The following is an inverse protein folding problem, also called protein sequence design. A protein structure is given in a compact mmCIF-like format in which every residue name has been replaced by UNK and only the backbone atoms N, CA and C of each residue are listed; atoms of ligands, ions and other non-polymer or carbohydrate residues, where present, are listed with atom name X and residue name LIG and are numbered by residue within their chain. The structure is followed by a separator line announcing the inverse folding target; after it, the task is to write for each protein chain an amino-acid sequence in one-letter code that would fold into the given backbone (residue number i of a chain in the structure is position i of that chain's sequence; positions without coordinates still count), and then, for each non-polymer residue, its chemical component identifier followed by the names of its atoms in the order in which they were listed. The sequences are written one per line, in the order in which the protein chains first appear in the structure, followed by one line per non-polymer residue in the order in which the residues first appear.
data_IF_719005928469
#
_entry.id   IF_719005928469
#
_cell.length_a   1.000
_cell.length_b   1.000
_cell.length_c   1.000
_cell.angle_alpha   90.00
_cell.angle_beta   90.00
_cell.angle_gamma   90.00
#
_symmetry.space_group_name_H-M   'P 1'
#
loop_
_entity.id
_entity.type
_entity.pdbx_description
1 polymer ?
#
# COMPACT_ATOMS: atom_id res chain seq x y z
N UNK A 1 -23.46 -40.00 34.65
CA UNK A 1 -23.68 -37.82 35.27
C UNK A 1 -22.15 -37.60 34.99
N UNK A 2 -21.73 -37.79 33.42
CA UNK A 2 -19.92 -36.82 33.52
C UNK A 2 -19.97 -35.48 34.45
N UNK A 3 -18.75 -35.33 35.36
CA UNK A 3 -18.64 -34.35 35.86
C UNK A 3 -17.57 -33.65 34.70
N UNK A 4 -18.14 -32.54 34.47
CA UNK A 4 -17.48 -31.55 33.79
C UNK A 4 -16.00 -31.37 34.45
N UNK A 5 -14.90 -31.21 33.62
CA UNK A 5 -13.76 -31.43 34.00
C UNK A 5 -13.71 -29.52 35.01
N UNK A 6 -12.53 -29.70 36.36
CA UNK A 6 -12.50 -28.49 36.91
C UNK A 6 -11.92 -27.54 35.78
N UNK A 7 -10.92 -27.90 34.99
CA UNK A 7 -10.72 -27.11 33.97
C UNK A 7 -11.09 -25.74 33.30
N UNK A 8 -12.33 -26.44 32.71
CA UNK A 8 -13.70 -25.91 32.15
C UNK A 8 -13.82 -24.31 33.15
N UNK A 9 -13.70 -24.64 34.14
CA UNK A 9 -14.35 -23.58 35.48
C UNK A 9 -13.06 -22.59 35.66
N UNK A 10 -11.77 -22.95 35.44
CA UNK A 10 -10.74 -21.96 35.35
C UNK A 10 -10.56 -21.68 34.12
N UNK A 11 -10.53 -21.69 33.01
CA UNK A 11 -10.48 -20.92 31.54
C UNK A 11 -11.24 -20.24 31.82
N UNK A 12 -12.62 -20.65 32.07
CA UNK A 12 -13.80 -19.41 31.88
C UNK A 12 -13.60 -18.36 32.94
N UNK A 13 -13.12 -18.17 34.57
CA UNK A 13 -12.68 -17.73 35.55
C UNK A 13 -11.20 -16.59 34.79
N UNK A 14 -9.94 -17.45 34.22
CA UNK A 14 -9.13 -16.88 33.35
C UNK A 14 -9.81 -16.44 32.52
N UNK A 15 -10.33 -15.96 31.26
CA UNK A 15 -10.99 -15.74 30.33
C UNK A 15 -11.74 -14.51 30.99
N UNK A 16 -12.73 -14.21 31.86
CA UNK A 16 -13.49 -13.49 32.97
C UNK A 16 -12.57 -12.28 33.16
N UNK A 17 -11.75 -12.62 34.63
CA UNK A 17 -11.12 -12.24 35.32
C UNK A 17 -10.01 -11.28 34.80
N UNK A 18 -9.27 -11.58 33.71
CA UNK A 18 -7.78 -11.54 33.49
C UNK A 18 -7.84 -11.40 31.93
N UNK A 19 -8.61 -11.68 31.03
CA UNK A 19 -8.33 -11.64 29.15
C UNK A 19 -9.59 -10.56 28.96
N UNK A 20 -10.55 -10.97 29.57
CA UNK A 20 -11.95 -9.86 29.52
C UNK A 20 -11.87 -8.51 29.96
N UNK A 21 -11.42 -8.34 30.94
CA UNK A 21 -10.97 -6.67 31.52
C UNK A 21 -9.58 -5.82 30.99
N UNK A 22 -8.20 -7.05 30.34
CA UNK A 22 -7.42 -6.69 29.26
C UNK A 22 -7.64 -6.36 28.11
N UNK A 23 -8.76 -6.96 27.42
CA UNK A 23 -9.59 -6.98 25.68
C UNK A 23 -10.35 -5.23 26.33
N UNK A 24 -11.14 -5.13 27.20
CA UNK A 24 -12.06 -4.08 27.53
C UNK A 24 -10.73 -2.92 27.88
N UNK A 25 -10.02 -3.43 28.20
CA UNK A 25 -8.64 -1.80 28.63
C UNK A 25 -8.39 -1.74 27.72
N UNK A 26 -8.13 -2.78 26.60
CA UNK A 26 -7.54 -2.61 25.07
C UNK A 26 -8.43 -1.68 24.54
N UNK A 27 -9.92 -2.02 24.01
CA UNK A 27 -11.03 -1.43 23.63
C UNK A 27 -11.08 0.24 23.91
N UNK A 28 -11.28 0.21 25.93
CA UNK A 28 -11.20 1.47 26.07
C UNK A 28 -9.59 2.11 25.98
N UNK A 29 -8.83 2.19 25.60
CA UNK A 29 -7.70 2.67 25.67
C UNK A 29 -7.49 3.27 23.64
N UNK A 30 -8.15 2.27 23.15
CA UNK A 30 -8.40 2.91 21.73
C UNK A 30 -9.56 3.71 21.37
N UNK A 31 -10.36 3.93 22.66
CA UNK A 31 -11.05 5.03 22.44
C UNK A 31 -11.18 5.74 23.39
N UNK A 32 -10.45 6.16 24.56
CA UNK A 32 -9.23 6.93 25.25
C UNK A 32 -8.48 7.61 24.70
N UNK A 33 -7.36 7.23 23.60
CA UNK A 33 -6.50 8.11 22.77
C UNK A 33 -7.09 8.08 21.52
N UNK A 34 -7.66 9.36 20.69
CA UNK A 34 -8.50 9.62 19.57
C UNK A 34 -7.69 8.87 18.73
N UNK A 35 -7.09 8.16 18.35
CA UNK A 35 -6.91 7.13 16.92
C UNK A 35 -8.10 6.62 16.33
N UNK A 36 -8.51 7.33 15.33
CA UNK A 36 -9.25 7.27 14.57
C UNK A 36 -9.00 5.89 13.92
N UNK A 37 -10.20 4.88 13.81
CA UNK A 37 -9.70 3.77 13.51
C UNK A 37 -9.63 3.85 11.68
N UNK A 38 -7.93 3.39 11.51
CA UNK A 38 -7.75 3.28 10.05
C UNK A 38 -7.94 2.01 9.32
N UNK A 39 -7.80 1.96 8.09
CA UNK A 39 -8.46 0.76 6.89
C UNK A 39 -6.71 1.43 6.31
N UNK A 40 -5.86 -0.24 6.37
CA UNK A 40 -4.61 -0.58 5.57
C UNK A 40 -4.62 -1.68 5.11
N UNK A 41 -3.87 -1.48 3.51
CA UNK A 41 -3.35 -2.22 2.46
C UNK A 41 -2.50 -2.90 2.59
N UNK A 42 -1.82 -4.25 2.21
CA UNK A 42 -0.92 -4.76 2.59
C UNK A 42 -0.63 -5.58 1.26
N UNK A 43 0.51 -5.60 0.47
CA UNK A 43 0.55 -6.29 -0.69
C UNK A 43 1.88 -6.56 -1.01
N UNK A 44 2.50 -8.03 -1.32
CA UNK A 44 3.66 -8.42 -1.91
C UNK A 44 3.74 -9.08 -3.01
N UNK A 45 4.95 -8.77 -4.05
CA UNK A 45 5.18 -9.36 -5.05
C UNK A 45 6.98 -10.11 -4.74
N UNK A 46 6.99 -10.93 -5.88
CA UNK A 46 8.22 -11.28 -6.20
C UNK A 46 8.86 -10.99 -7.09
N UNK A 47 9.75 -10.40 -7.48
CA UNK A 47 10.45 -9.87 -8.10
C UNK A 47 11.93 -10.83 -8.61
N UNK A 48 11.84 -11.33 -9.83
CA UNK A 48 13.49 -12.30 -10.14
C UNK A 48 14.73 -11.66 -10.36
N UNK A 49 14.83 -10.39 -9.79
CA UNK A 49 16.38 -9.85 -10.23
C UNK A 49 16.93 -8.98 -8.33
N UNK A 50 18.09 -8.71 -8.77
CA UNK A 50 18.50 -8.00 -7.57
C UNK A 50 17.80 -6.96 -6.75
N UNK A 51 17.97 -6.67 -5.68
CA UNK A 51 17.12 -5.66 -4.71
C UNK A 51 18.04 -4.30 -5.83
N UNK A 52 19.19 -3.26 -5.95
CA UNK A 52 19.46 -2.86 -6.97
C UNK A 52 18.67 -2.21 -7.98
N UNK A 53 18.32 -3.32 -8.96
CA UNK A 53 17.64 -3.54 -9.67
C UNK A 53 16.09 -3.24 -10.01
N UNK A 54 15.54 -3.41 -8.85
CA UNK A 54 14.30 -3.73 -8.63
C UNK A 54 13.77 -2.49 -7.67
N UNK A 55 14.75 -2.35 -7.09
CA UNK A 55 14.97 -0.36 -6.34
C UNK A 55 14.71 0.52 -7.49
N UNK A 56 15.71 0.54 -8.23
CA UNK A 56 15.68 1.59 -9.46
C UNK A 56 14.78 1.55 -10.22
N UNK A 57 14.04 0.42 -10.58
CA UNK A 57 12.92 0.49 -11.45
C UNK A 57 11.44 0.99 -10.37
N UNK A 58 11.61 1.81 -9.40
CA UNK A 58 10.85 2.51 -8.80
C UNK A 58 10.99 4.07 -8.69
N UNK A 59 11.93 4.29 -8.22
CA UNK A 59 12.94 5.85 -8.51
C UNK A 59 13.46 6.47 -9.55
N UNK A 60 13.76 5.55 -10.53
CA UNK A 60 13.94 5.98 -11.82
C UNK A 60 12.94 6.47 -12.50
N UNK A 61 12.52 7.80 -13.01
CA UNK A 61 11.38 7.99 -13.86
C UNK A 61 11.34 7.55 -14.84
N UNK A 62 12.34 7.26 -15.53
CA UNK A 62 12.13 6.91 -16.79
C UNK A 62 11.66 5.03 -16.98
N UNK A 63 11.96 4.50 -16.26
CA UNK A 63 11.77 3.12 -15.78
C UNK A 63 10.22 2.92 -15.23
N UNK A 64 10.24 3.80 -14.08
CA UNK A 64 8.49 3.50 -13.57
C UNK A 64 7.43 4.32 -14.48
N UNK A 65 7.61 5.09 -15.09
CA UNK A 65 7.06 5.66 -16.66
C UNK A 65 7.04 4.27 -17.69
N UNK A 66 7.54 3.45 -17.52
CA UNK A 66 7.70 2.37 -18.45
C UNK A 66 6.78 1.34 -17.80
N UNK A 67 5.92 1.16 -16.90
CA UNK A 67 5.15 0.19 -16.53
C UNK A 67 4.21 0.70 -15.53
N UNK A 68 4.20 1.79 -15.15
CA UNK A 68 3.07 2.28 -13.96
C UNK A 68 2.57 3.53 -14.74
N UNK A 69 3.30 4.37 -14.91
CA UNK A 69 3.24 5.97 -14.80
C UNK A 69 3.14 6.30 -16.43
N UNK A 70 2.53 5.07 -17.08
CA UNK A 70 2.89 5.38 -18.44
C UNK A 70 2.04 6.63 -19.44
N UNK A 71 0.71 7.44 -19.03
CA UNK A 71 0.63 8.87 -19.54
C UNK A 71 1.26 9.51 -18.70
N UNK A 72 2.08 10.58 -19.38
CA UNK A 72 2.46 11.87 -18.41
C UNK A 72 3.87 11.17 -17.70
N UNK A 73 4.19 10.21 -17.25
CA UNK A 73 5.60 10.03 -16.73
C UNK A 73 5.09 10.52 -15.09
N UNK A 74 6.32 9.99 -14.89
CA UNK A 74 7.33 10.89 -13.57
C UNK A 74 7.99 12.00 -13.72
N UNK A 75 7.67 12.98 -13.29
CA UNK A 75 8.62 14.45 -13.10
C UNK A 75 9.66 14.13 -13.42
N UNK A 76 9.97 12.99 -12.11
CA UNK A 76 11.40 13.61 -11.51
C UNK A 76 11.77 12.15 -10.71
N UNK A 77 13.03 11.78 -10.45
CA UNK A 77 13.87 10.79 -9.51
C UNK A 77 12.69 10.95 -7.86
N UNK A 78 12.43 9.89 -7.19
CA UNK A 78 11.89 10.01 -5.94
C UNK A 78 13.12 9.83 -5.27
N UNK A 79 13.19 11.24 -4.37
CA UNK A 79 14.02 11.84 -3.39
C UNK A 79 14.01 12.05 -2.15
N UNK A 80 13.93 11.72 -1.00
CA UNK A 80 13.41 12.37 0.21
C UNK A 80 13.49 14.14 0.37
N UNK A 81 12.40 14.54 0.73
CA UNK A 81 12.22 15.25 0.56
C UNK A 81 11.39 16.45 -0.32
N UNK A 82 11.45 15.84 -1.58
CA UNK A 82 10.82 16.70 -2.62
C UNK A 82 9.13 15.44 -2.90
N UNK A 83 8.61 16.49 -4.03
CA UNK A 83 7.65 16.34 -3.91
C UNK A 83 7.57 16.00 -5.79
N UNK A 84 7.09 14.66 -6.47
CA UNK A 84 7.15 14.54 -7.58
C UNK A 84 5.80 14.25 -8.24
N UNK A 85 5.73 14.98 -9.43
CA UNK A 85 4.41 14.74 -10.06
C UNK A 85 3.80 13.40 -10.51
N UNK A 86 3.10 12.48 -10.72
CA UNK A 86 2.99 11.58 -11.03
C UNK A 86 1.40 11.64 -12.11
N UNK A 87 1.78 10.89 -13.68
CA UNK A 87 0.48 11.12 -14.66
C UNK A 87 0.12 12.45 -14.57
N UNK A 88 1.11 13.63 -14.65
CA UNK A 88 0.94 15.32 -14.56
C UNK A 88 -0.02 15.93 -13.51
N UNK A 89 -0.99 15.23 -12.77
CA UNK A 89 -1.62 15.84 -11.96
C UNK A 89 -1.37 14.85 -10.66
N UNK A 90 -0.69 13.78 -10.04
CA UNK A 90 -0.96 13.52 -9.03
C UNK A 90 0.18 13.92 -7.97
N UNK A 91 0.37 14.60 -7.13
CA UNK A 91 1.53 15.10 -6.00
C UNK A 91 1.79 13.53 -5.25
N UNK A 92 2.76 13.52 -5.13
CA UNK A 92 4.06 12.45 -4.84
C UNK A 92 4.91 13.13 -3.80
N UNK A 93 4.86 13.07 -2.43
CA UNK A 93 6.06 13.22 -1.47
C UNK A 93 6.20 12.42 -0.93
N UNK A 94 7.73 12.31 -1.26
CA UNK A 94 8.22 11.75 -0.79
C UNK A 94 8.98 12.10 0.46
N UNK A 95 8.88 10.89 1.79
CA UNK A 95 9.20 11.81 2.99
C UNK A 95 10.68 10.45 3.24
N UNK A 96 10.57 10.17 2.74
CA UNK A 96 11.88 8.88 3.11
C UNK A 96 12.36 7.78 1.86
N UNK A 97 13.71 7.60 1.77
CA UNK A 97 14.29 7.10 1.00
C UNK A 97 15.67 6.11 1.41
N UNK A 98 15.73 5.18 1.59
CA UNK A 98 16.95 4.13 2.05
C UNK A 98 17.01 3.47 0.93
N UNK A 99 18.16 3.40 -0.10
CA UNK A 99 18.51 2.69 -1.28
C UNK A 99 18.62 1.29 -0.97
N UNK A 100 17.90 0.63 -1.86
CA UNK A 100 17.80 -0.92 -1.95
C UNK A 100 17.12 -1.04 -0.38
N UNK A 101 16.27 -0.42 0.07
CA UNK A 101 15.55 -1.24 1.29
C UNK A 101 14.28 -0.84 1.77
N UNK A 102 13.78 0.59 1.15
CA UNK A 102 12.75 1.13 1.81
C UNK A 102 12.56 2.82 1.32
N UNK A 103 11.23 2.72 0.63
CA UNK A 103 10.83 4.07 0.14
C UNK A 103 9.24 4.45 0.95
N UNK A 104 9.24 5.30 1.41
CA UNK A 104 8.27 6.24 1.83
C UNK A 104 7.43 7.61 1.40
N UNK A 105 6.10 7.59 0.47
CA UNK A 105 5.65 8.37 0.48
C UNK A 105 4.39 9.17 0.65
N UNK A 106 3.75 9.92 0.40
CA UNK A 106 2.32 10.56 0.79
C UNK A 106 1.73 11.43 -0.54
N UNK A 107 0.41 10.54 -0.64
CA UNK A 107 -0.21 11.02 -1.67
C UNK A 107 -2.05 11.13 -1.12
N UNK A 108 -2.48 11.94 -1.92
CA UNK A 108 -4.15 12.14 -2.14
C UNK A 108 -4.52 10.44 -2.63
N UNK A 109 -4.94 9.66 -1.34
CA UNK A 109 -5.48 8.44 -1.71
C UNK A 109 -7.09 8.39 -1.23
N UNK A 110 -7.51 9.75 -1.01
CA UNK A 110 -9.38 9.54 -0.82
C UNK A 110 -9.62 11.09 -0.80
N UNK A 111 -10.99 11.15 -1.05
CA UNK A 111 -11.66 12.66 0.06
C UNK A 111 -12.79 11.86 0.69
N UNK A 112 -13.36 12.32 1.60
CA UNK A 112 -13.89 11.89 2.55
C UNK A 112 -15.17 12.43 2.15
N UNK A 113 -16.59 11.76 3.18
CA UNK A 113 -17.82 11.98 2.50
C UNK A 113 -18.20 13.77 2.61
N UNK A 114 -17.46 14.73 3.25
CA UNK A 114 -17.40 16.03 2.61
C UNK A 114 -17.04 16.63 1.50
N UNK A 115 -16.23 15.58 0.98
CA UNK A 115 -15.40 16.31 0.27
C UNK A 115 -14.13 16.42 0.00
N UNK A 116 -13.63 16.80 1.33
CA UNK A 116 -12.37 16.80 1.66
C UNK A 116 -11.36 15.84 1.58
N UNK A 117 -10.02 16.04 0.84
CA UNK A 117 -8.94 15.35 0.83
C UNK A 117 -7.92 15.08 1.98
N UNK A 118 -7.80 14.02 1.55
CA UNK A 118 -6.32 13.36 2.81
C UNK A 118 -6.00 13.08 2.62
N UNK A 119 -4.14 12.70 2.85
CA UNK A 119 -3.37 12.36 2.13
C UNK A 119 -3.09 10.42 2.75
N UNK A 120 -3.29 9.59 2.24
CA UNK A 120 -2.60 8.13 2.73
C UNK A 120 -0.84 8.02 2.97
N UNK A 121 -0.70 7.36 3.75
CA UNK A 121 1.11 7.05 3.46
C UNK A 121 1.43 5.50 3.33
N UNK A 122 1.93 5.74 1.92
CA UNK A 122 2.50 4.32 0.94
C UNK A 122 3.67 4.08 1.58
N UNK A 123 3.93 2.80 2.09
CA UNK A 123 5.32 1.81 2.43
C UNK A 123 6.03 1.23 1.31
N UNK A 124 6.99 1.00 0.54
CA UNK A 124 7.35 0.31 -0.06
C UNK A 124 8.83 -0.40 0.30
N UNK A 125 8.86 -1.95 0.34
CA UNK A 125 10.34 -2.20 1.11
C UNK A 125 10.98 -3.38 0.24
N UNK A 126 12.05 -3.43 0.09
CA UNK A 126 12.96 -4.04 -0.67
C UNK A 126 13.74 -5.24 0.43
N UNK A 127 13.44 -6.18 0.24
CA UNK A 127 13.93 -7.65 0.75
C UNK A 127 14.74 -8.48 -0.26
N UNK A 128 16.39 -8.94 -0.30
CA UNK A 128 16.47 -9.56 -1.23
C UNK A 128 16.36 -11.18 -0.51
N UNK A 129 16.08 -12.15 -1.65
CA UNK A 129 15.76 -13.57 -1.40
C UNK A 129 17.12 -14.33 -1.63
N UNK A 130 17.11 -15.51 -1.31
CA UNK A 130 18.15 -16.35 -1.27
C UNK A 130 18.29 -17.41 -2.85
N UNK A 131 17.41 -16.66 -3.21
CA UNK A 131 16.97 -17.12 -4.55
C UNK A 131 18.03 -15.96 -5.85
N UNK A 132 18.49 -15.17 -5.26
CA UNK A 132 18.79 -13.79 -5.69
C UNK A 132 17.39 -12.95 -6.53
N UNK A 133 16.11 -13.50 -6.25
CA UNK A 133 15.09 -12.47 -6.44
C UNK A 133 15.02 -11.20 -5.65
N UNK A 134 14.13 -10.16 -5.47
CA UNK A 134 13.85 -9.50 -4.21
C UNK A 134 12.51 -9.89 -4.00
N UNK A 135 11.91 -10.04 -2.91
CA UNK A 135 10.16 -9.17 -1.99
C UNK A 135 9.87 -7.82 -2.35
N UNK A 136 9.18 -7.50 -3.13
CA UNK A 136 8.89 -5.84 -2.79
C UNK A 136 7.60 -5.95 -1.99
N UNK A 137 7.61 -5.64 -0.92
CA UNK A 137 5.94 -5.28 -0.22
C UNK A 137 5.92 -3.87 -0.16
N UNK A 138 4.15 -3.67 -0.73
CA UNK A 138 3.72 -2.00 -0.51
C UNK A 138 2.94 -2.04 0.72
N UNK A 139 3.04 -1.36 1.24
CA UNK A 139 1.93 -1.05 2.62
C UNK A 139 1.52 0.55 2.53
N UNK A 140 0.01 0.71 2.49
CA UNK A 140 -0.40 1.84 2.38
C UNK A 140 -1.65 2.11 3.49
N UNK A 141 -1.58 3.20 4.31
CA UNK A 141 -2.31 3.28 5.58
C UNK A 141 -2.57 4.67 5.97
N UNK A 142 -3.40 4.90 6.90
CA UNK A 142 -4.07 5.85 7.08
C UNK A 142 -5.66 6.19 6.25
N UNK A 143 -6.19 5.12 6.07
CA UNK A 143 -7.73 5.06 4.86
C UNK A 143 -7.99 5.88 6.87
N UNK A 144 -9.59 6.45 6.10
CA UNK A 144 -10.39 6.68 7.44
C UNK A 144 -11.72 5.09 7.19
N UNK A 145 -11.64 4.25 8.42
CA UNK A 145 -13.27 3.78 7.92
C UNK A 145 -14.29 4.26 8.00
N UNK A 146 -14.53 4.81 6.93
CA UNK A 146 -15.77 5.03 6.10
C UNK A 146 -16.20 4.53 4.78
N UNK A 147 -17.11 4.86 4.32
CA UNK A 147 -17.40 3.89 2.63
C UNK A 147 -16.70 4.30 1.60
N UNK A 148 -16.23 5.50 1.91
CA UNK A 148 -15.18 6.55 0.59
C UNK A 148 -13.56 5.56 0.96
N UNK A 149 -13.25 5.59 2.18
CA UNK A 149 -11.79 5.24 2.60
C UNK A 149 -12.18 3.34 2.08
N UNK A 150 -13.49 2.69 2.67
CA UNK A 150 -13.12 1.12 1.90
C UNK A 150 -12.92 0.89 0.93
N UNK A 151 -13.90 1.96 -0.32
CA UNK A 151 -13.72 1.60 -1.66
C UNK A 151 -12.60 2.07 -2.07
N UNK A 152 -11.34 3.13 -1.29
CA UNK A 152 -10.22 3.66 -1.54
C UNK A 152 -9.38 2.39 -1.36
N UNK A 153 -9.66 1.67 -0.69
CA UNK A 153 -8.58 0.38 -0.25
C UNK A 153 -8.68 -0.36 -0.79
N UNK A 154 -9.61 -0.40 -1.46
CA UNK A 154 -9.90 -1.79 -2.67
C UNK A 154 -9.65 -1.63 -4.10
N UNK A 155 -9.84 0.24 -4.46
CA UNK A 155 -8.97 0.16 -5.89
C UNK A 155 -7.37 1.02 -5.45
N UNK A 156 -6.71 1.05 -4.57
CA UNK A 156 -5.27 0.76 -4.23
C UNK A 156 -4.58 -0.46 -4.28
N UNK A 157 -5.89 -1.29 -3.08
CA UNK A 157 -4.79 -2.48 -3.36
C UNK A 157 -5.05 -3.29 -4.77
N UNK A 158 -6.35 -2.90 -5.46
CA UNK A 158 -6.20 -3.34 -7.26
C UNK A 158 -4.79 -2.60 -7.71
N UNK A 159 -4.90 -1.26 -7.92
CA UNK A 159 -3.43 -0.45 -8.56
C UNK A 159 -2.26 -0.78 -8.23
N UNK A 160 -1.81 -1.09 -6.60
CA UNK A 160 -0.56 -1.53 -6.58
C UNK A 160 -0.37 -2.73 -6.49
N UNK A 161 -1.30 -3.80 -6.84
CA UNK A 161 -1.20 -5.32 -7.09
C UNK A 161 -0.47 -5.07 -8.48
N UNK A 162 -1.49 -4.40 -9.39
CA UNK A 162 -1.39 -4.65 -10.86
C UNK A 162 0.18 -3.81 -11.02
N UNK A 163 0.36 -2.74 -10.85
CA UNK A 163 1.83 -1.79 -10.27
C UNK A 163 2.72 -3.29 -10.06
N UNK A 164 2.98 -4.14 -8.93
CA UNK A 164 3.70 -5.29 -8.92
C UNK A 164 3.83 -6.11 -10.06
N UNK A 165 2.67 -6.13 -10.53
CA UNK A 165 2.21 -7.12 -12.17
C UNK A 165 3.14 -6.69 -13.04
N UNK A 166 2.98 -5.00 -13.32
CA UNK A 166 3.74 -4.36 -14.68
C UNK A 166 5.16 -4.55 -14.30
N UNK A 167 6.03 -4.23 -13.16
CA UNK A 167 6.91 -4.13 -12.29
C UNK A 167 8.04 -5.60 -12.83
N UNK A 168 7.08 -6.80 -12.47
CA UNK A 168 8.01 -8.29 -12.27
C UNK A 168 8.10 -8.19 -13.96
N UNK A 169 7.18 -8.09 -14.87
CA UNK A 169 7.14 -8.60 -16.26
C UNK A 169 7.95 -7.15 -17.40
N UNK A 170 8.20 -6.07 -16.65
CA UNK A 170 9.14 -4.60 -16.85
C UNK A 170 10.45 -5.10 -16.59
N UNK A 171 10.94 -5.06 -15.07
CA UNK A 171 12.14 -5.71 -14.55
C UNK A 171 12.44 -6.82 -15.00
N UNK A 172 11.69 -8.00 -15.25
CA UNK A 172 12.62 -9.55 -15.61
C UNK A 172 12.34 -9.16 -17.44
N UNK A 173 11.56 -8.77 -18.02
CA UNK A 173 11.33 -9.30 -19.38
C UNK A 173 10.96 -8.06 -20.47
N UNK A 174 11.34 -6.88 -19.74
CA UNK A 174 11.31 -6.04 -20.50
C UNK A 174 10.01 -5.48 -21.15
N UNK A 175 8.47 -6.29 -20.95
CA UNK A 175 7.51 -6.41 -21.41
C UNK A 175 6.73 -5.25 -20.45
N UNK A 176 5.83 -4.15 -21.07
CA UNK A 176 5.06 -3.39 -20.15
C UNK A 176 3.92 -3.64 -20.45
N UNK A 177 3.15 -4.49 -19.37
CA UNK A 177 1.56 -5.40 -19.44
C UNK A 177 1.05 -4.11 -19.17
N UNK A 178 0.89 -2.45 -19.03
CA UNK A 178 0.39 -1.58 -18.67
C UNK A 178 -0.32 -1.13 -20.06
N UNK A 179 0.29 -1.33 -21.25
CA UNK A 179 0.29 -1.12 -22.83
C UNK A 179 -0.41 -1.78 -23.12
N UNK A 180 -1.78 -0.57 -23.45
CA UNK A 180 -3.44 -1.21 -24.12
C UNK A 180 -4.25 -1.92 -23.05
N UNK A 181 -4.08 -1.54 -21.60
CA UNK A 181 -4.64 -2.14 -20.80
C UNK A 181 -6.09 -1.14 -20.42
N UNK A 182 -5.75 -0.10 -19.93
CA UNK A 182 -6.89 0.97 -19.62
C UNK A 182 -6.78 1.19 -20.85
N UNK A 183 -8.16 1.39 -21.16
CA UNK A 183 -9.10 2.11 -22.32
C UNK A 183 -9.03 3.82 -22.33
N UNK A 184 -8.83 4.45 -21.13
CA UNK A 184 -8.20 5.58 -21.27
C UNK A 184 -7.33 6.10 -21.20
N UNK A 185 -5.90 5.30 -20.91
CA UNK A 185 -4.83 5.46 -21.37
C UNK A 185 -4.60 5.40 -23.07
N UNK A 186 -5.22 4.22 -23.80
CA UNK A 186 -5.37 4.21 -25.42
C UNK A 186 -5.40 6.07 -25.71
N UNK A 187 -6.28 6.75 -24.81
CA UNK A 187 -7.07 8.10 -25.47
C UNK A 187 -5.59 8.92 -25.03
N UNK A 188 -4.62 8.56 -24.29
CA UNK A 188 -3.84 9.68 -23.51
C UNK A 188 -4.46 10.44 -22.32
N UNK A 189 -5.43 9.61 -21.65
CA UNK A 189 -5.42 10.27 -20.42
C UNK A 189 -5.08 9.09 -19.45
N UNK A 190 -4.60 9.60 -18.05
CA UNK A 190 -3.87 8.71 -16.83
C UNK A 190 -5.92 7.64 -16.65
N UNK A 191 -5.32 6.56 -15.83
CA UNK A 191 -6.06 5.63 -15.65
C UNK A 191 -6.92 6.14 -14.54
N UNK A 192 -8.26 6.33 -14.08
CA UNK A 192 -9.11 6.53 -13.37
C UNK A 192 -9.52 5.55 -12.49
N UNK A 193 -9.80 5.63 -11.53
CA UNK A 193 -10.52 4.80 -10.35
C UNK A 193 -12.23 4.90 -11.12
N UNK A 194 -12.97 3.90 -11.81
CA UNK A 194 -14.03 3.93 -11.95
C UNK A 194 -15.72 4.67 -11.49
N UNK A 195 -16.36 5.46 -11.76
CA UNK A 195 -17.38 5.94 -11.07
C UNK A 195 -17.92 5.59 -10.21
N UNK A 196 -18.20 4.04 -10.50
CA UNK A 196 -19.34 3.55 -10.19
C UNK A 196 -18.30 1.83 -9.26
#
# INVERSE_FOLDING_TARGET
MKIRSLSDSLDMLYFYNIMLPIAMERMLRSERGGEAMTLDIRISGRIGRKVEEVFDAVVNPQKLSSYFTTVGGASAPLVAGTTVIWWEKAPVEVSEIEPGRRIVFHWDGGADEEGARYRTKVEMTFEALDDGGTLVTIAESGWREDTAGRRGTYLNCEGWTQMLCCMKAFVEYGINLREGFFLSEMRGVPAEAPDR
#
